data_IF_300372997008
#
_entry.id   IF_300372997008
#
_cell.length_a   1.000
_cell.length_b   1.000
_cell.length_c   1.000
_cell.angle_alpha   90.00
_cell.angle_beta   90.00
_cell.angle_gamma   90.00
#
_symmetry.space_group_name_H-M   'P 1'
#
loop_
_entity.id
_entity.type
_entity.pdbx_description
1 polymer ?
#
# COMPACT_ATOMS: atom_id res chain seq x y z
N UNK A 1 -12.50 -10.12 -2.08
CA UNK A 1 -11.51 -9.80 -3.41
C UNK A 1 -10.66 -11.11 -3.06
N UNK A 2 -10.05 -12.07 -4.37
CA UNK A 2 -9.67 -13.11 -4.05
C UNK A 2 -8.20 -13.13 -5.46
N UNK A 3 -7.87 -11.71 -5.48
CA UNK A 3 -6.50 -11.52 -6.34
C UNK A 3 -5.93 -9.87 -5.73
N UNK A 4 -4.91 -9.44 -6.09
CA UNK A 4 -4.50 -8.27 -5.88
C UNK A 4 -5.03 -7.29 -6.73
N UNK A 5 -5.35 -7.77 -8.30
CA UNK A 5 -6.17 -6.79 -9.30
C UNK A 5 -7.48 -6.54 -8.47
N UNK A 6 -8.27 -7.23 -8.50
CA UNK A 6 -9.63 -7.32 -7.84
C UNK A 6 -10.08 -6.73 -6.18
N UNK A 7 -8.62 -6.62 -5.34
CA UNK A 7 -8.40 -5.86 -4.29
C UNK A 7 -8.49 -4.67 -4.27
N UNK A 8 -7.12 -4.03 -5.27
CA UNK A 8 -6.94 -2.87 -6.05
C UNK A 8 -8.35 -1.91 -6.08
N UNK A 9 -9.04 -2.76 -7.16
CA UNK A 9 -9.95 -2.27 -7.79
C UNK A 9 -10.86 -1.71 -7.11
N UNK A 10 -11.83 -2.69 -6.07
CA UNK A 10 -12.03 -2.48 -4.77
C UNK A 10 -11.93 -1.69 -4.22
N UNK A 11 -10.78 -1.24 -3.63
CA UNK A 11 -10.23 -0.47 -2.98
C UNK A 11 -10.42 1.07 -3.87
N UNK A 12 -10.03 1.14 -5.25
CA UNK A 12 -9.92 2.41 -5.77
C UNK A 12 -11.44 2.88 -6.07
N UNK A 13 -12.29 1.70 -6.59
CA UNK A 13 -13.93 1.99 -6.64
C UNK A 13 -14.39 2.85 -4.83
N UNK A 14 -14.08 2.20 -3.96
CA UNK A 14 -14.54 2.58 -2.52
C UNK A 14 -14.50 3.63 -2.40
N UNK A 15 -13.27 4.08 -2.80
CA UNK A 15 -12.38 5.66 -1.60
C UNK A 15 -12.73 6.60 -2.75
N UNK A 16 -12.99 6.31 -4.00
CA UNK A 16 -13.36 7.13 -4.85
C UNK A 16 -14.82 7.76 -5.00
N UNK A 17 -15.54 6.63 -4.29
CA UNK A 17 -16.94 7.44 -4.61
C UNK A 17 -17.48 7.48 -2.89
N UNK A 18 -17.07 6.73 -1.99
CA UNK A 18 -17.47 7.18 -0.31
C UNK A 18 -16.41 8.77 0.12
N UNK A 19 -15.65 8.79 -0.71
CA UNK A 19 -14.70 10.36 0.02
C UNK A 19 -15.51 11.27 -0.74
N UNK A 20 -16.12 12.50 -0.13
CA UNK A 20 -16.44 13.55 -0.73
C UNK A 20 -15.47 14.39 -1.21
N UNK A 21 -14.26 14.43 -0.78
CA UNK A 21 -13.30 15.10 -1.38
C UNK A 21 -12.90 14.64 -3.10
N UNK A 22 -13.33 13.62 -3.34
CA UNK A 22 -12.50 12.45 -4.19
C UNK A 22 -13.82 12.76 -5.37
N UNK A 23 -15.11 12.45 -4.34
CA UNK A 23 -16.12 12.29 -5.45
C UNK A 23 -16.19 13.36 -6.19
N UNK A 24 -16.45 14.91 -5.46
CA UNK A 24 -16.44 15.73 -6.04
C UNK A 24 -15.49 16.34 -7.04
N UNK A 25 -14.63 15.62 -7.15
CA UNK A 25 -13.41 16.28 -7.87
C UNK A 25 -13.49 17.53 -9.31
N UNK A 26 -13.51 18.51 -9.27
CA UNK A 26 -13.72 19.37 -10.53
C UNK A 26 -13.34 18.60 -11.54
N UNK A 27 -14.00 18.67 -12.55
CA UNK A 27 -14.14 17.76 -14.02
C UNK A 27 -14.41 18.99 -15.33
N UNK A 28 -13.75 19.49 -16.39
CA UNK A 28 -14.60 20.03 -17.43
C UNK A 28 -15.59 18.72 -18.19
N UNK A 29 -16.58 19.20 -18.91
CA UNK A 29 -17.59 18.02 -19.67
C UNK A 29 -16.40 16.99 -20.52
N UNK A 30 -15.82 17.85 -21.46
CA UNK A 30 -15.30 17.57 -22.32
C UNK A 30 -14.33 16.26 -21.64
N UNK A 31 -13.89 16.34 -20.78
CA UNK A 31 -12.96 15.47 -20.11
C UNK A 31 -13.52 14.11 -19.42
N UNK A 32 -15.27 14.44 -19.66
CA UNK A 32 -15.90 13.21 -18.83
C UNK A 32 -16.35 12.05 -19.27
N UNK A 33 -16.35 12.28 -20.59
CA UNK A 33 -16.72 11.53 -21.99
C UNK A 33 -15.37 10.81 -22.21
N UNK A 34 -13.82 11.28 -22.20
CA UNK A 34 -12.85 10.41 -21.89
C UNK A 34 -12.51 9.30 -21.01
N UNK A 35 -13.27 10.43 -19.68
CA UNK A 35 -13.00 9.51 -18.70
C UNK A 35 -14.49 8.39 -18.65
N UNK A 36 -15.56 8.64 -18.77
CA UNK A 36 -16.35 7.25 -19.35
C UNK A 36 -15.80 6.42 -20.59
N UNK A 37 -15.04 6.93 -21.47
CA UNK A 37 -14.50 5.74 -22.39
C UNK A 37 -13.35 4.68 -21.32
N UNK A 38 -12.64 5.22 -20.55
CA UNK A 38 -11.61 4.53 -19.86
C UNK A 38 -12.25 3.84 -18.76
N UNK A 39 -14.08 3.77 -18.46
CA UNK A 39 -14.12 2.94 -17.41
C UNK A 39 -14.97 2.10 -18.42
N UNK A 40 -15.43 1.91 -19.47
CA UNK A 40 -16.09 1.34 -20.24
C UNK A 40 -15.94 -0.45 -20.06
N UNK A 41 -14.91 -0.45 -19.90
CA UNK A 41 -14.87 -2.23 -19.35
C UNK A 41 -15.81 -2.88 -18.25
N UNK A 42 -16.70 -1.66 -17.26
CA UNK A 42 -16.77 -2.27 -16.07
C UNK A 42 -18.28 -1.60 -16.08
N UNK A 43 -18.43 -0.11 -16.20
CA UNK A 43 -19.72 0.64 -15.59
C UNK A 43 -20.26 1.64 -16.95
N UNK A 44 -21.84 1.42 -17.22
CA UNK A 44 -22.88 2.53 -17.45
C UNK A 44 -22.05 3.93 -18.34
N UNK A 45 -22.94 3.95 -19.29
CA UNK A 45 -22.40 4.97 -20.87
C UNK A 45 -22.88 6.47 -20.13
N UNK A 46 -22.47 7.10 -18.75
CA UNK A 46 -22.07 8.35 -18.24
C UNK A 46 -21.41 8.76 -17.48
N UNK A 47 -21.59 9.29 -16.95
CA UNK A 47 -19.97 10.00 -16.04
C UNK A 47 -20.88 10.15 -14.80
N UNK A 48 -20.23 9.43 -13.51
CA UNK A 48 -20.65 9.77 -12.31
C UNK A 48 -19.77 10.58 -11.29
N UNK A 49 -20.13 11.02 -9.90
CA UNK A 49 -18.48 11.16 -8.70
C UNK A 49 -17.97 10.24 -8.74
N UNK A 50 -16.92 10.49 -8.03
CA UNK A 50 -15.58 9.84 -8.32
C UNK A 50 -15.51 9.42 -9.75
N UNK A 51 -15.45 9.09 -10.55
CA UNK A 51 -15.30 8.36 -12.16
C UNK A 51 -14.00 8.93 -12.18
N UNK A 52 -13.32 10.39 -12.59
CA UNK A 52 -12.21 10.92 -12.44
C UNK A 52 -11.29 10.58 -11.36
N UNK A 53 -11.66 10.14 -9.75
CA UNK A 53 -10.52 9.70 -8.85
C UNK A 53 -10.65 8.48 -9.32
N UNK A 54 -11.48 7.77 -9.59
CA UNK A 54 -11.21 6.25 -10.19
C UNK A 54 -10.33 5.62 -11.11
N UNK A 55 -10.24 6.57 -12.28
CA UNK A 55 -9.30 6.87 -13.38
C UNK A 55 -8.08 7.16 -13.22
N UNK A 56 -7.96 7.89 -11.81
CA UNK A 56 -6.42 9.37 -12.01
C UNK A 56 -5.71 7.74 -11.01
N UNK A 57 -6.80 6.98 -9.84
CA UNK A 57 -5.74 5.94 -9.03
C UNK A 57 -5.33 4.53 -9.95
N UNK A 58 -6.31 4.15 -11.25
CA UNK A 58 -6.21 2.69 -11.64
C UNK A 58 -5.21 3.56 -12.30
N UNK A 59 -4.84 4.57 -13.05
CA UNK A 59 -3.44 5.16 -13.73
C UNK A 59 -2.40 4.72 -13.11
N UNK A 60 -2.37 5.00 -11.82
CA UNK A 60 -1.13 5.32 -10.70
C UNK A 60 -1.10 3.21 -10.28
N UNK A 61 -2.04 2.61 -10.63
CA UNK A 61 -1.71 1.27 -9.85
C UNK A 61 -1.49 0.41 -11.58
N UNK A 62 -1.60 0.38 -12.51
CA UNK A 62 -1.64 -0.19 -13.61
C UNK A 62 -0.78 0.58 -14.47
N UNK A 63 -0.13 1.77 -14.77
CA UNK A 63 0.62 2.66 -15.57
C UNK A 63 1.88 3.42 -14.81
N UNK A 64 2.25 2.72 -13.93
CA UNK A 64 3.17 3.65 -13.12
C UNK A 64 4.40 4.31 -13.77
N UNK A 65 4.63 3.83 -15.03
CA UNK A 65 5.97 4.04 -16.02
C UNK A 65 5.17 5.43 -16.41
N UNK A 66 3.97 5.62 -16.78
CA UNK A 66 3.63 6.99 -16.99
C UNK A 66 3.89 8.01 -16.68
N UNK A 67 4.47 7.75 -15.23
CA UNK A 67 4.58 9.33 -14.22
C UNK A 67 5.73 9.89 -14.18
N UNK A 68 6.69 9.91 -15.44
CA UNK A 68 7.54 10.00 -15.66
C UNK A 68 7.07 11.81 -15.12
N UNK A 69 8.90 12.37 -14.93
CA UNK A 69 8.77 13.83 -15.06
C UNK A 69 8.63 14.38 -16.03
N UNK A 70 7.85 15.54 -16.17
CA UNK A 70 7.50 16.57 -17.41
C UNK A 70 6.56 15.85 -17.93
N UNK A 71 5.73 14.63 -17.52
CA UNK A 71 4.78 14.35 -17.91
C UNK A 71 3.21 15.17 -18.34
N UNK A 72 3.07 15.70 -19.31
CA UNK A 72 1.70 16.64 -19.77
C UNK A 72 0.49 15.84 -19.73
N UNK A 73 0.24 15.06 -19.90
CA UNK A 73 -1.23 13.37 -19.93
C UNK A 73 -0.38 12.27 -19.58
N UNK A 74 -1.26 11.88 -19.07
CA UNK A 74 -1.36 9.85 -18.44
C UNK A 74 -2.71 9.43 -19.55
N UNK A 75 -2.54 8.39 -20.08
CA UNK A 75 -3.32 7.79 -20.97
C UNK A 75 -4.49 8.83 -21.41
N UNK A 76 -3.86 9.85 -22.17
CA UNK A 76 -4.65 11.24 -22.84
C UNK A 76 -5.40 12.22 -21.56
N UNK A 77 -5.22 11.75 -20.84
CA UNK A 77 -6.06 12.92 -19.25
C UNK A 77 -4.97 13.86 -19.06
N UNK A 78 -5.34 14.91 -19.38
CA UNK A 78 -4.41 15.64 -18.80
C UNK A 78 -3.71 15.62 -17.27
N UNK A 79 -2.36 15.97 -17.02
CA UNK A 79 -2.05 15.69 -15.77
C UNK A 79 -2.43 16.20 -15.03
N UNK A 80 -2.76 18.01 -15.08
CA UNK A 80 -3.24 19.03 -14.46
C UNK A 80 -4.80 18.11 -13.65
N UNK A 81 -5.84 17.56 -14.42
CA UNK A 81 -6.97 17.03 -14.15
C UNK A 81 -6.89 16.00 -12.95
N UNK A 82 -5.99 15.39 -13.05
CA UNK A 82 -5.51 14.17 -12.10
C UNK A 82 -4.80 14.63 -11.11
N UNK A 83 -3.95 15.89 -10.65
CA UNK A 83 -3.22 16.30 -9.84
C UNK A 83 -4.13 16.85 -8.58
N UNK A 84 -4.83 16.94 -8.67
CA UNK A 84 -6.02 17.34 -7.04
C UNK A 84 -5.99 15.62 -6.40
N UNK A 85 -6.71 15.16 -7.18
CA UNK A 85 -6.72 13.51 -6.79
C UNK A 85 -5.84 13.07 -6.38
N UNK A 86 -4.58 13.40 -7.15
CA UNK A 86 -3.33 12.54 -6.60
C UNK A 86 -2.38 13.32 -5.41
N UNK A 87 -2.68 14.53 -5.54
CA UNK A 87 -2.56 14.86 -3.78
C UNK A 87 -3.27 14.55 -2.49
N UNK A 88 -4.33 14.26 -2.69
CA UNK A 88 -5.40 14.34 -1.57
C UNK A 88 -5.77 12.70 -1.20
N UNK A 89 -5.17 11.88 -2.17
CA UNK A 89 -5.91 10.82 -1.87
C UNK A 89 -4.77 9.94 -1.06
N UNK A 90 -3.44 10.10 -1.50
CA UNK A 90 -2.50 9.58 -0.51
C UNK A 90 -3.55 9.45 1.16
N UNK A 91 -3.21 10.41 1.75
CA UNK A 91 -4.46 10.77 3.10
C UNK A 91 -4.83 9.82 3.31
N UNK A 92 -6.13 9.99 2.53
CA UNK A 92 -7.37 9.05 2.55
C UNK A 92 -6.75 7.58 2.89
N UNK A 93 -6.17 6.59 2.00
CA UNK A 93 -5.72 5.49 1.85
C UNK A 93 -4.43 5.63 2.69
N UNK A 94 -3.78 6.46 3.77
CA UNK A 94 -2.77 6.30 4.11
C UNK A 94 -3.63 6.04 5.87
N UNK A 95 -4.97 6.32 6.27
CA UNK A 95 -5.66 6.84 7.00
C UNK A 95 -6.39 4.83 7.07
N UNK A 96 -6.38 4.70 6.09
CA UNK A 96 -7.16 3.04 5.94
C UNK A 96 -5.72 2.15 5.80
N UNK A 97 -4.82 2.09 5.55
CA UNK A 97 -3.45 1.78 6.15
C UNK A 97 -3.09 1.06 7.45
N UNK A 98 -3.32 2.54 7.82
CA UNK A 98 -3.28 2.23 9.29
C UNK A 98 -4.18 1.88 10.48
N UNK A 99 -5.08 1.76 9.89
CA UNK A 99 -6.19 1.19 10.54
C UNK A 99 -5.93 -0.75 10.95
N UNK A 100 -4.70 -1.12 10.00
CA UNK A 100 -4.68 -2.71 10.20
C UNK A 100 -4.13 -2.87 11.45
N UNK A 101 -3.13 -2.20 12.44
CA UNK A 101 -2.43 -2.13 13.51
C UNK A 101 -3.76 -2.35 14.56
N UNK A 102 -4.89 -1.07 14.22
CA UNK A 102 -6.01 -1.36 15.31
C UNK A 102 -7.07 -2.56 15.15
N UNK A 103 -7.09 -3.02 13.92
CA UNK A 103 -7.95 -3.88 13.65
C UNK A 103 -9.47 -3.58 13.64
N UNK A 104 -9.72 -2.53 12.76
CA UNK A 104 -10.85 -1.41 12.71
C UNK A 104 -11.18 -1.95 11.29
N UNK A 105 -10.39 -2.93 10.21
CA UNK A 105 -10.72 -2.50 9.18
C UNK A 105 -10.23 -4.18 8.24
N UNK A 106 -11.01 -4.82 7.45
CA UNK A 106 -10.45 -6.23 7.36
C UNK A 106 -8.90 -5.51 6.89
N UNK A 107 -7.72 -7.25 6.72
CA UNK A 107 -6.37 -6.94 7.00
C UNK A 107 -6.34 -6.65 5.39
N UNK A 108 -7.36 -7.18 4.39
CA UNK A 108 -7.01 -6.83 2.67
C UNK A 108 -6.30 -5.35 2.66
N UNK A 109 -7.47 -4.29 3.38
CA UNK A 109 -7.83 -3.43 2.57
C UNK A 109 -6.72 -2.37 3.13
N UNK A 110 -6.46 -3.10 4.84
CA UNK A 110 -5.36 -1.92 4.87
C UNK A 110 -3.79 -1.84 4.57
N UNK A 111 -4.01 -3.32 3.87
CA UNK A 111 -2.32 -3.55 2.94
C UNK A 111 -2.76 -3.17 2.01
N UNK A 112 -3.15 -2.97 0.94
CA UNK A 112 -3.70 -2.56 -0.19
C UNK A 112 -3.30 -0.87 -0.34
N UNK A 113 -3.92 -0.89 0.74
CA UNK A 113 -4.32 1.20 0.67
C UNK A 113 -2.72 1.41 1.22
N UNK A 114 -2.03 0.48 2.57
CA UNK A 114 -0.73 1.31 2.80
C UNK A 114 0.42 1.08 1.33
N UNK A 115 0.44 0.34 0.73
CA UNK A 115 0.76 0.11 -0.59
C UNK A 115 0.56 1.56 -1.95
N UNK A 116 -0.87 1.59 -1.63
CA UNK A 116 -1.25 2.09 -2.54
C UNK A 116 -0.69 3.55 -2.62
N UNK A 117 -1.64 3.64 -1.21
CA UNK A 117 -0.61 5.09 -0.23
C UNK A 117 0.37 5.93 -1.24
N UNK A 118 1.42 5.29 -0.97
CA UNK A 118 2.89 5.44 -1.16
C UNK A 118 3.10 5.29 -2.98
N UNK A 119 2.40 4.38 -3.64
CA UNK A 119 2.33 4.20 -4.91
C UNK A 119 1.99 5.88 -5.71
N UNK A 120 0.60 6.28 -4.90
CA UNK A 120 0.61 7.00 -5.66
C UNK A 120 1.18 8.53 -4.99
N UNK A 121 1.32 8.60 -4.11
CA UNK A 121 2.62 9.47 -3.38
C UNK A 121 3.86 10.10 -4.13
N UNK A 122 4.09 9.15 -4.17
CA UNK A 122 5.78 8.99 -4.66
C UNK A 122 5.82 8.37 -6.24
N UNK A 123 4.93 8.33 -6.82
CA UNK A 123 4.47 7.71 -8.39
C UNK A 123 5.73 8.34 -9.72
N UNK A 124 5.89 9.50 -8.86
CA UNK A 124 7.22 10.11 -9.86
C UNK A 124 8.27 8.57 -9.80
N UNK A 125 8.81 8.24 -8.86
CA UNK A 125 9.39 7.47 -8.92
C UNK A 125 9.09 5.94 -9.23
N UNK A 126 7.90 5.63 -10.16
CA UNK A 126 7.36 4.91 -10.93
C UNK A 126 7.05 3.57 -9.97
N UNK A 127 6.59 3.91 -8.97
CA UNK A 127 7.12 2.07 -8.26
C UNK A 127 5.57 1.31 -8.71
N UNK A 128 6.01 0.29 -8.83
CA UNK A 128 5.26 -1.16 -8.81
C UNK A 128 4.50 -1.33 -7.77
N UNK A 129 3.57 -2.22 -8.16
CA UNK A 129 2.91 -2.93 -6.94
C UNK A 129 3.63 -3.65 -5.97
N UNK A 130 3.44 -3.58 -4.87
CA UNK A 130 4.05 -3.93 -3.51
C UNK A 130 5.36 -3.49 -3.48
N UNK A 131 5.49 -2.50 -3.86
CA UNK A 131 6.47 -1.48 -3.75
C UNK A 131 6.38 -0.58 -2.76
N UNK A 132 5.27 -0.79 -2.07
CA UNK A 132 4.76 -0.07 -0.54
C UNK A 132 5.80 0.04 0.66
N UNK A 133 6.40 -1.12 0.65
CA UNK A 133 7.11 -1.33 2.18
C UNK A 133 8.51 -0.63 1.74
N UNK A 134 8.94 -1.03 0.15
CA UNK A 134 10.21 -0.28 0.26
C UNK A 134 9.95 1.05 0.08
N UNK A 135 8.86 2.07 -0.37
CA UNK A 135 8.59 3.31 -0.29
C UNK A 135 8.69 4.15 0.95
N UNK A 136 7.72 2.98 2.53
CA UNK A 136 8.08 3.33 3.91
C UNK A 136 9.26 3.36 4.36
N UNK A 137 9.99 2.39 3.60
CA UNK A 137 11.34 2.73 4.35
C UNK A 137 12.17 3.43 3.99
N UNK A 138 12.11 3.79 2.68
CA UNK A 138 12.68 5.38 2.58
C UNK A 138 11.96 6.95 2.98
N UNK A 139 10.99 6.68 2.87
CA UNK A 139 10.11 7.74 4.01
C UNK A 139 10.82 7.64 5.69
N UNK A 140 11.00 6.38 6.26
CA UNK A 140 11.35 6.29 7.60
C UNK A 140 12.59 6.77 7.70
N UNK A 141 13.44 6.62 6.44
CA UNK A 141 14.98 7.29 6.06
C UNK A 141 15.31 8.62 5.94
N UNK A 142 14.63 9.46 5.13
CA UNK A 142 14.23 10.44 4.88
C UNK A 142 14.01 11.64 5.95
N UNK A 143 13.83 11.38 7.21
CA UNK A 143 13.74 12.30 8.27
C UNK A 143 11.93 13.13 7.34
N UNK A 144 11.41 13.98 7.90
CA UNK A 144 9.78 14.73 7.78
C UNK A 144 10.30 16.13 6.69
N UNK A 145 10.85 16.73 7.66
CA UNK A 145 11.70 17.82 6.53
C UNK A 145 11.91 17.67 5.28
N UNK A 146 13.06 17.05 4.66
CA UNK A 146 13.49 16.21 3.31
C UNK A 146 13.03 15.62 2.63
N UNK A 147 11.41 15.02 3.43
CA UNK A 147 11.26 13.77 2.92
C UNK A 147 10.95 13.52 0.88
N UNK A 148 10.23 15.00 0.78
CA UNK A 148 10.03 15.87 -1.06
C UNK A 148 11.67 14.80 -1.64
N UNK A 149 12.63 15.56 -1.09
CA UNK A 149 14.03 15.35 -2.10
C UNK A 149 14.59 14.12 -1.90
N UNK A 150 14.67 13.38 -0.28
CA UNK A 150 15.08 12.54 -0.14
C UNK A 150 14.94 11.02 -0.67
N UNK A 151 13.08 10.88 -0.62
CA UNK A 151 12.54 9.81 -0.66
C UNK A 151 13.11 9.37 -2.51
N UNK A 152 12.99 9.81 -3.33
CA UNK A 152 13.18 9.79 -4.80
C UNK A 152 14.53 9.32 -4.78
N UNK A 153 15.65 9.93 -3.85
CA UNK A 153 17.40 9.54 -4.23
C UNK A 153 16.99 7.86 -3.26
N UNK A 154 16.92 8.08 -2.15
CA UNK A 154 16.92 6.60 -1.69
C UNK A 154 15.83 5.84 -2.32
N UNK A 155 15.02 6.00 -2.89
CA UNK A 155 14.36 4.96 -3.95
C UNK A 155 15.42 4.61 -4.90
N UNK A 156 16.01 5.84 -5.51
CA UNK A 156 16.68 5.57 -6.63
C UNK A 156 18.00 3.92 -6.35
N UNK A 157 19.01 4.50 -4.78
CA UNK A 157 19.60 4.01 -4.71
C UNK A 157 19.51 2.81 -3.72
N UNK A 158 18.23 2.34 -3.44
CA UNK A 158 17.56 0.90 -2.68
C UNK A 158 17.47 0.47 -4.37
N UNK A 159 16.45 0.37 -5.67
CA UNK A 159 16.76 -0.33 -6.29
C UNK A 159 17.75 -0.42 -7.32
N UNK A 160 18.59 0.62 -7.24
CA UNK A 160 19.76 0.28 -8.09
C UNK A 160 20.66 -0.80 -7.64
N UNK A 161 20.42 -1.07 -6.16
CA UNK A 161 21.20 -1.91 -5.60
C UNK A 161 20.15 -3.20 -5.58
N UNK A 162 19.10 -2.95 -6.53
CA UNK A 162 18.39 -4.83 -6.87
C UNK A 162 17.19 -5.13 -5.36
N UNK A 163 17.49 -4.26 -4.59
CA UNK A 163 16.56 -4.04 -3.39
C UNK A 163 15.19 -3.59 -3.80
N UNK A 164 13.99 -5.16 -3.96
CA UNK A 164 12.76 -4.85 -4.35
C UNK A 164 11.68 -5.25 -2.72
N UNK A 165 12.32 -4.86 -0.92
CA UNK A 165 11.54 -4.79 -0.46
C UNK A 165 12.47 -4.27 0.65
N UNK A 166 11.68 -3.90 2.13
CA UNK A 166 12.92 -3.03 2.58
C UNK A 166 14.17 -4.37 3.66
N UNK A 167 13.71 -5.34 3.35
CA UNK A 167 14.31 -7.13 3.95
C UNK A 167 15.67 -7.06 3.99
N UNK A 168 16.37 -6.06 3.67
CA UNK A 168 18.32 -6.03 3.95
C UNK A 168 18.54 -5.78 5.31
N UNK A 169 19.68 -6.68 5.22
CA UNK A 169 20.68 -6.69 6.69
C UNK A 169 21.16 -5.11 6.98
N UNK A 170 22.18 -4.84 8.14
CA UNK A 170 21.86 -3.85 8.40
C UNK A 170 23.03 -2.99 7.21
N UNK A 171 23.83 -3.64 6.71
CA UNK A 171 25.00 -3.81 5.84
C UNK A 171 24.24 -3.24 4.13
N UNK A 172 22.98 -2.94 4.18
CA UNK A 172 21.94 -2.92 3.40
C UNK A 172 21.67 -1.43 3.05
N UNK A 173 22.32 -0.39 3.79
CA UNK A 173 21.73 0.69 4.19
C UNK A 173 21.65 1.78 2.44
N UNK A 174 20.66 1.98 1.65
CA UNK A 174 21.26 3.03 0.73
C UNK A 174 22.04 4.41 0.92
N UNK A 175 22.68 4.91 -0.22
CA UNK A 175 22.87 6.06 -0.01
C UNK A 175 22.29 7.43 0.37
N UNK A 176 22.41 8.44 0.83
CA UNK A 176 21.24 9.17 1.36
C UNK A 176 20.95 9.04 2.57
N UNK A 177 20.75 8.25 2.98
CA UNK A 177 20.15 8.14 4.62
C UNK A 177 20.00 8.99 5.54
N UNK A 178 19.48 9.54 5.73
CA UNK A 178 19.53 10.76 6.83
C UNK A 178 19.47 10.44 8.09
N UNK A 179 19.33 9.51 8.79
CA UNK A 179 19.19 8.42 10.00
C UNK A 179 20.81 8.60 10.64
N UNK A 180 21.02 8.56 11.67
CA UNK A 180 22.00 8.35 12.43
C UNK A 180 22.25 6.96 12.39
N UNK A 181 23.04 6.37 13.06
CA UNK A 181 23.53 5.02 13.10
C UNK A 181 22.38 4.30 14.10
N UNK A 182 21.99 4.84 15.49
CA UNK A 182 21.09 4.24 16.03
C UNK A 182 19.89 4.46 15.85
N UNK A 183 19.08 5.55 15.36
CA UNK A 183 18.05 5.60 14.95
C UNK A 183 17.86 4.56 13.92
N UNK A 184 18.55 4.22 12.35
CA UNK A 184 18.61 3.16 11.93
C UNK A 184 18.76 2.03 12.49
N UNK A 185 19.81 1.76 13.25
CA UNK A 185 19.33 0.27 13.69
C UNK A 185 18.09 -0.42 14.63
N UNK A 186 17.28 1.07 15.29
CA UNK A 186 16.73 1.17 15.69
C UNK A 186 15.26 0.56 14.71
N UNK A 187 15.13 1.65 13.71
CA UNK A 187 14.30 1.46 12.39
C UNK A 187 14.11 0.19 11.74
N UNK A 188 15.48 -0.86 11.82
CA UNK A 188 15.85 -2.06 11.49
C UNK A 188 15.22 -3.30 12.33
N UNK A 189 14.81 -3.37 13.41
CA UNK A 189 14.51 -4.04 14.37
C UNK A 189 12.38 -3.62 14.82
N UNK A 190 12.29 -2.70 14.13
CA UNK A 190 10.89 -2.21 13.95
C UNK A 190 9.79 -2.93 12.86
N UNK A 191 10.90 -3.18 11.73
CA UNK A 191 10.61 -3.49 10.72
C UNK A 191 9.64 -5.41 11.09
N UNK A 192 8.47 -5.13 9.50
CA UNK A 192 8.00 -6.65 9.69
C UNK A 192 9.23 -7.79 8.98
N UNK A 193 10.46 -7.26 8.91
CA UNK A 193 11.38 -8.33 8.23
C UNK A 193 11.41 -9.30 9.03
N UNK A 194 11.62 -9.48 9.95
CA UNK A 194 11.92 -11.24 10.82
C UNK A 194 10.45 -11.26 11.30
N UNK A 195 9.42 -10.88 10.92
CA UNK A 195 8.04 -11.72 11.04
C UNK A 195 8.03 -12.76 10.38
N UNK A 196 7.23 -14.24 11.09
CA UNK A 196 6.82 -15.25 10.77
C UNK A 196 5.51 -15.20 10.99
N UNK A 197 5.20 -16.08 10.22
CA UNK A 197 3.32 -16.37 10.22
C UNK A 197 3.36 -17.69 9.51
N UNK A 198 2.75 -19.26 10.26
CA UNK A 198 3.01 -20.33 10.42
C UNK A 198 1.37 -20.86 10.47
N UNK A 199 0.76 -21.05 9.38
CA UNK A 199 -0.49 -21.34 9.49
C UNK A 199 -0.88 -22.95 10.04
N UNK A 200 -1.24 -23.44 10.74
CA UNK A 200 -1.18 -24.96 10.72
C UNK A 200 -2.93 -25.14 10.46
N UNK A 201 -3.60 -26.36 11.31
CA UNK A 201 -4.42 -27.08 10.91
C UNK A 201 -5.48 -26.64 11.63
N UNK A 202 -5.19 -25.87 12.82
CA UNK A 202 -5.74 -25.70 13.88
C UNK A 202 -5.42 -24.07 14.44
N UNK A 203 -4.33 -23.77 14.15
CA UNK A 203 -3.62 -22.90 14.91
C UNK A 203 -2.86 -21.86 13.72
N UNK A 204 -2.85 -20.54 13.95
CA UNK A 204 -1.57 -19.65 13.80
C UNK A 204 -0.60 -19.39 14.73
N UNK A 205 0.47 -19.35 14.52
CA UNK A 205 1.36 -19.02 15.61
C UNK A 205 2.26 -17.91 14.27
N UNK A 206 2.73 -16.62 15.17
CA UNK A 206 3.40 -15.66 14.77
C UNK A 206 4.51 -15.27 15.65
N UNK A 207 5.18 -14.43 14.78
CA UNK A 207 6.34 -13.35 15.66
C UNK A 207 6.80 -12.03 15.10
N UNK A 208 6.97 -11.19 15.55
CA UNK A 208 6.98 -9.67 15.32
C UNK A 208 7.91 -8.87 16.06
N UNK A 209 8.36 -8.01 15.41
CA UNK A 209 8.51 -6.83 16.84
C UNK A 209 7.48 -6.72 17.59
N UNK A 210 8.27 -6.12 18.93
CA UNK A 210 7.28 -5.70 20.09
C UNK A 210 6.46 -4.51 19.98
N UNK A 211 5.07 -5.09 20.33
CA UNK A 211 3.98 -3.73 20.11
C UNK A 211 3.17 -4.43 18.47
N UNK A 212 3.78 -5.03 18.25
CA UNK A 212 3.00 -5.32 16.96
C UNK A 212 1.69 -6.31 17.26
N UNK A 213 0.58 -6.76 15.96
CA UNK A 213 -0.49 -7.31 16.28
C UNK A 213 -0.69 -8.28 15.09
N UNK A 214 -1.13 -9.44 15.17
CA UNK A 214 -1.42 -10.63 14.16
C UNK A 214 -2.73 -10.37 13.91
N UNK A 215 -3.07 -10.51 12.89
CA UNK A 215 -4.72 -10.54 12.17
C UNK A 215 -5.14 -11.53 11.72
N UNK A 216 -5.64 -13.26 12.11
CA UNK A 216 -5.98 -13.85 11.10
C UNK A 216 -7.90 -13.51 10.55
N UNK A 217 -7.61 -14.19 9.30
CA UNK A 217 -9.20 -14.27 9.16
C UNK A 217 -9.77 -15.11 8.14
N UNK A 218 -11.30 -15.27 8.17
CA UNK A 218 -11.59 -16.42 7.11
C UNK A 218 -12.97 -15.78 6.30
N UNK A 219 -12.68 -15.66 4.85
CA UNK A 219 -13.79 -14.58 4.19
C UNK A 219 -14.07 -13.32 4.98
N UNK A 220 -15.03 -13.07 5.62
CA UNK A 220 -15.16 -11.74 6.04
C UNK A 220 -14.76 -11.50 6.95
N UNK A 221 -14.30 -12.86 8.64
CA UNK A 221 -14.62 -12.67 9.63
C UNK A 221 -13.22 -12.53 9.78
N UNK A 222 -12.90 -11.56 10.76
CA UNK A 222 -11.13 -11.81 11.01
C UNK A 222 -11.20 -11.36 13.03
N UNK A 223 -9.87 -11.38 12.80
CA UNK A 223 -9.82 -11.53 14.57
C UNK A 223 -8.74 -10.34 14.75
N UNK A 224 -7.94 -9.54 15.25
CA UNK A 224 -6.93 -9.13 16.10
C UNK A 224 -6.25 -9.92 17.32
N UNK A 225 -5.29 -9.61 17.18
CA UNK A 225 -4.53 -10.79 18.39
C UNK A 225 -2.93 -9.57 18.16
N UNK A 226 -3.34 -9.00 20.06
CA UNK A 226 -1.96 -7.94 20.08
C UNK A 226 -1.15 -8.95 20.55
N UNK A 227 0.01 -8.45 20.24
CA UNK A 227 1.77 -9.16 20.12
C UNK A 227 2.35 -8.36 21.34
N UNK A 228 2.25 -7.81 22.55
CA UNK A 228 3.42 -6.86 23.06
C UNK A 228 4.82 -7.55 22.76
N UNK A 229 4.63 -8.53 23.33
CA UNK A 229 5.87 -9.53 23.31
C UNK A 229 6.36 -10.16 21.89
N UNK A 230 6.12 -9.68 20.77
CA UNK A 230 6.32 -9.82 19.44
C UNK A 230 5.55 -11.23 19.14
N UNK A 231 5.12 -11.89 20.28
CA UNK A 231 4.77 -13.36 19.81
C UNK A 231 3.36 -13.53 20.23
N UNK A 232 2.45 -14.50 19.19
CA UNK A 232 1.07 -14.79 19.41
C UNK A 232 0.90 -16.35 18.91
N UNK A 233 0.15 -17.01 19.64
CA UNK A 233 -0.37 -18.61 19.09
C UNK A 233 -2.21 -18.05 19.11
N UNK A 234 -2.47 -18.03 17.92
CA UNK A 234 -3.99 -18.50 18.42
C UNK A 234 -4.67 -19.41 17.99
N UNK A 235 -5.60 -20.03 18.92
CA UNK A 235 -6.38 -21.16 18.05
C UNK A 235 -7.59 -20.61 17.09
N UNK A 236 -7.28 -21.34 16.15
CA UNK A 236 -8.28 -21.13 15.11
C UNK A 236 -9.78 -21.81 15.46
N UNK A 237 -10.44 -20.61 15.20
CA UNK A 237 -12.08 -21.35 15.13
C UNK A 237 -12.38 -22.66 13.83
N UNK A 238 -13.23 -22.95 13.67
CA UNK A 238 -13.44 -23.91 12.83
C UNK A 238 -13.56 -23.32 11.66
N UNK A 239 -12.55 -24.22 10.21
CA UNK A 239 -12.57 -23.46 8.86
C UNK A 239 -14.18 -23.74 9.05
N UNK A 240 -15.15 -22.92 8.46
CA UNK A 240 -16.19 -22.60 7.50
C UNK A 240 -15.41 -22.86 5.78
N UNK A 241 -14.56 -24.19 5.90
CA UNK A 241 -14.47 -24.09 4.59
C UNK A 241 -13.51 -23.58 3.34
N UNK A 242 -13.26 -21.91 4.45
CA UNK A 242 -12.72 -20.91 3.54
C UNK A 242 -11.13 -21.28 4.00
N UNK A 243 -10.63 -20.13 2.63
CA UNK A 243 -8.83 -20.25 3.05
C UNK A 243 -8.31 -19.27 4.22
N UNK A 244 -7.77 -19.77 4.50
CA UNK A 244 -7.46 -19.05 6.01
C UNK A 244 -5.80 -18.03 5.69
N UNK A 245 -5.92 -16.75 6.29
CA UNK A 245 -5.12 -16.13 6.01
C UNK A 245 -4.87 -15.08 6.77
N UNK A 246 -3.60 -14.65 7.47
CA UNK A 246 -3.08 -14.12 8.30
C UNK A 246 -2.01 -12.88 7.62
N UNK A 247 -1.99 -11.67 8.56
CA UNK A 247 -1.05 -10.92 8.40
C UNK A 247 -0.68 -10.41 9.77
N UNK A 248 0.75 -9.59 9.83
CA UNK A 248 1.35 -8.98 11.39
C UNK A 248 0.98 -7.81 10.58
N UNK A 249 0.99 -6.73 11.08
CA UNK A 249 1.47 -5.25 11.30
C UNK A 249 1.90 -4.43 12.68
N UNK A 250 3.05 -3.89 12.06
CA UNK A 250 4.07 -3.59 13.03
C UNK A 250 3.54 -1.72 13.27
N UNK A 251 4.43 -1.47 14.99
CA UNK A 251 3.65 -0.26 15.28
C UNK A 251 4.42 1.17 14.48
N UNK A 252 4.90 0.86 13.00
CA UNK A 252 5.64 1.85 12.61
C UNK A 252 5.04 1.67 11.06
N UNK A 253 3.83 0.49 10.60
CA UNK A 253 3.17 0.69 10.13
C UNK A 253 3.59 -0.22 8.59
N UNK A 254 4.90 -0.72 9.30
CA UNK A 254 5.58 -1.94 8.10
C UNK A 254 4.20 -3.40 8.22
N UNK A 255 4.41 -4.26 7.27
CA UNK A 255 3.41 -5.18 7.39
C UNK A 255 3.79 -6.32 7.07
N UNK A 256 3.75 -7.76 7.11
CA UNK A 256 3.58 -8.82 6.24
C UNK A 256 2.74 -9.52 6.45
N UNK A 257 2.51 -10.52 5.14
CA UNK A 257 0.65 -11.33 4.93
C UNK A 257 1.06 -12.33 4.21
N UNK A 258 0.51 -13.32 4.62
CA UNK A 258 -0.08 -14.64 3.33
C UNK A 258 -0.68 -14.77 2.53
N UNK A 259 -0.72 -15.86 1.24
CA UNK A 259 -1.67 -15.95 0.61
C UNK A 259 -1.43 -14.85 -0.60
N UNK A 260 -2.22 -14.50 -1.29
CA UNK A 260 -2.43 -13.58 -1.90
C UNK A 260 -1.92 -11.92 -1.96
N UNK A 261 -1.89 -11.30 -0.67
CA UNK A 261 -1.35 -10.34 -0.21
C UNK A 261 0.07 -10.66 0.10
N UNK A 262 0.80 -11.72 0.13
CA UNK A 262 2.10 -11.57 0.08
C UNK A 262 2.76 -10.76 -1.17
N UNK A 263 2.01 -10.52 -2.05
CA UNK A 263 2.35 -10.09 -3.25
C UNK A 263 2.88 -8.56 -2.67
N UNK A 264 1.79 -7.84 -1.80
CA UNK A 264 2.27 -6.67 -1.17
C UNK A 264 3.36 -6.32 -0.57
N UNK A 265 4.48 -7.61 0.16
CA UNK A 265 5.56 -7.55 1.01
C UNK A 265 6.50 -7.19 -0.16
N UNK A 266 6.66 -7.43 -1.33
CA UNK A 266 7.74 -6.78 -2.42
C UNK A 266 7.41 -6.35 -3.69
N UNK A 267 8.21 -5.71 -4.00
CA UNK A 267 8.19 -5.06 -5.67
C UNK A 267 8.59 -6.69 -6.31
N UNK A 268 7.82 -6.63 -7.80
CA UNK A 268 8.76 -7.38 -8.89
C UNK A 268 9.91 -6.41 -9.24
N UNK A 269 11.17 -7.07 -9.24
CA UNK A 269 11.92 -6.86 -10.38
C UNK A 269 11.60 -6.45 -11.73
N UNK A 270 11.94 -5.36 -12.47
CA UNK A 270 11.49 -5.08 -13.38
C UNK A 270 12.61 -5.84 -14.56
#
# INVERSE_FOLDING_TARGET
PDSPDEAERTLIELVSRLVPRLANAAVSEDLKALVVGRLRHERHGYYRPGDLAAVALTLVAATPESFQHGARSIAEVPYMALYPILEEAPRYLHWIGTQGLLGTVHPWSAIVAADLSRRVRWRRCQPPRGAGRLLWMCEQMATTVDAKDAVPELWKAATGRGFASPDWTATGRPQHCRLDDDAYRLLLSERATAATIDLHSNRTNATAPEASALVTWSGRRYQLIPMPQGKASVLDGEADGLARAAAVFTKRGDYRATGWLSEYSRCRPR
#
